data_IF_917916706420
#
_entry.id   IF_917916706420
#
_cell.length_a   1.000
_cell.length_b   1.000
_cell.length_c   1.000
_cell.angle_alpha   90.00
_cell.angle_beta   90.00
_cell.angle_gamma   90.00
#
_symmetry.space_group_name_H-M   'P 1'
#
loop_
_entity.id
_entity.type
_entity.pdbx_description
1 polymer ?
#
# COMPACT_ATOMS: atom_id res chain seq x y z
N UNK A 1 12.32 5.15 -32.87
CA UNK A 1 11.85 6.29 -33.86
C UNK A 1 10.84 5.06 -34.72
N UNK A 2 9.46 5.86 -35.35
CA UNK A 2 8.78 5.50 -36.22
C UNK A 2 8.79 6.41 -37.82
N UNK A 3 8.58 5.57 -38.72
CA UNK A 3 8.06 6.37 -40.18
C UNK A 3 7.01 6.66 -40.31
N UNK A 4 6.60 8.34 -40.73
CA UNK A 4 5.03 7.89 -40.70
C UNK A 4 5.21 8.46 -42.02
N UNK A 5 4.67 7.96 -42.92
CA UNK A 5 4.34 8.36 -44.28
C UNK A 5 2.83 8.95 -44.76
N UNK A 6 2.92 9.74 -45.09
CA UNK A 6 1.36 10.84 -45.17
C UNK A 6 0.78 10.49 -46.71
N UNK A 7 -0.32 10.67 -46.84
CA UNK A 7 -1.25 10.31 -47.92
C UNK A 7 -0.22 10.69 -49.74
N UNK A 8 0.37 11.77 -49.56
CA UNK A 8 1.07 11.88 -51.03
C UNK A 8 2.54 11.50 -50.45
N UNK A 9 2.97 10.36 -49.90
CA UNK A 9 4.19 9.61 -49.63
C UNK A 9 5.21 9.90 -48.97
N UNK A 10 4.72 11.45 -48.79
CA UNK A 10 6.12 12.12 -47.57
C UNK A 10 6.65 11.46 -46.25
N UNK A 11 7.72 11.30 -46.55
CA UNK A 11 8.36 10.03 -44.86
C UNK A 11 8.58 11.50 -43.81
N UNK A 12 8.44 10.92 -42.89
CA UNK A 12 9.01 11.87 -41.31
C UNK A 12 9.42 10.59 -40.27
N UNK A 13 10.63 10.94 -40.18
CA UNK A 13 11.06 10.04 -38.20
C UNK A 13 9.76 10.70 -37.25
N UNK A 14 9.40 10.26 -36.99
CA UNK A 14 8.91 10.75 -35.44
C UNK A 14 9.23 9.72 -34.59
N UNK A 15 9.78 10.50 -33.30
CA UNK A 15 10.47 9.65 -32.10
C UNK A 15 9.33 9.10 -31.33
N UNK A 16 9.81 7.70 -30.88
CA UNK A 16 8.48 7.35 -30.20
C UNK A 16 8.51 6.99 -28.16
N UNK A 17 9.96 6.93 -28.83
CA UNK A 17 10.37 7.12 -26.99
C UNK A 17 11.69 7.82 -27.21
N UNK A 18 11.36 8.78 -25.91
CA UNK A 18 12.61 9.61 -25.69
C UNK A 18 13.70 9.35 -24.82
N UNK A 19 14.77 9.31 -25.53
CA UNK A 19 15.93 9.29 -24.27
C UNK A 19 15.46 9.35 -22.78
N UNK A 20 15.65 8.57 -22.07
CA UNK A 20 15.31 8.45 -20.66
C UNK A 20 15.94 8.07 -19.76
N UNK A 21 16.67 8.23 -18.60
CA UNK A 21 17.56 8.58 -17.72
C UNK A 21 16.37 7.98 -16.30
N UNK A 22 16.64 6.50 -15.75
CA UNK A 22 16.12 6.16 -14.11
C UNK A 22 17.53 6.09 -13.26
N UNK A 23 16.97 6.76 -12.17
CA UNK A 23 17.73 7.20 -11.05
C UNK A 23 16.64 6.57 -10.30
N UNK A 24 17.53 5.74 -9.23
CA UNK A 24 17.22 5.01 -7.19
C UNK A 24 18.47 5.35 -6.71
N UNK A 25 17.98 6.13 -5.59
CA UNK A 25 18.89 6.30 -4.59
C UNK A 25 17.85 5.83 -3.45
N UNK A 26 18.98 4.86 -2.43
CA UNK A 26 17.94 4.20 -0.81
C UNK A 26 18.98 4.32 -0.11
N UNK A 27 18.94 4.55 1.14
CA UNK A 27 19.90 4.63 2.22
C UNK A 27 19.18 4.64 3.58
N UNK A 28 19.69 3.72 4.13
CA UNK A 28 19.18 2.76 5.00
C UNK A 28 20.13 2.89 6.23
N UNK A 29 19.88 3.47 7.73
CA UNK A 29 20.11 3.74 9.21
C UNK A 29 19.55 2.93 10.08
N UNK A 30 20.29 2.07 10.67
CA UNK A 30 20.07 0.67 11.54
C UNK A 30 19.91 1.85 12.88
N UNK A 31 18.67 1.63 13.72
CA UNK A 31 19.03 2.38 15.05
C UNK A 31 18.90 0.90 16.03
N UNK A 32 18.99 1.83 17.19
CA UNK A 32 19.16 0.89 18.67
C UNK A 32 17.53 0.14 18.52
N UNK A 33 17.57 -1.15 19.13
CA UNK A 33 16.56 -1.97 19.07
C UNK A 33 15.81 -2.79 18.05
N UNK A 34 16.50 -3.11 17.02
CA UNK A 34 16.54 -3.09 15.73
C UNK A 34 15.32 -2.50 15.09
N UNK A 35 15.25 -1.18 15.01
CA UNK A 35 14.81 0.12 14.42
C UNK A 35 15.70 0.22 13.32
N UNK A 36 14.62 1.09 12.24
CA UNK A 36 15.35 1.07 10.86
C UNK A 36 14.62 2.82 10.90
N UNK A 37 15.66 3.44 9.71
CA UNK A 37 15.23 4.52 9.23
C UNK A 37 15.26 4.72 7.72
N UNK A 38 14.77 5.13 6.89
CA UNK A 38 15.22 5.23 5.19
C UNK A 38 14.80 6.13 4.36
N UNK A 39 15.71 6.23 3.42
CA UNK A 39 15.17 7.48 2.80
C UNK A 39 15.24 6.86 1.05
N UNK A 40 14.41 7.25 0.09
CA UNK A 40 14.25 6.73 -0.67
C UNK A 40 13.90 7.83 -1.72
N UNK A 41 14.93 8.04 -2.89
CA UNK A 41 14.45 8.87 -4.21
C UNK A 41 14.34 8.15 -5.29
N UNK A 42 13.66 7.99 -6.20
CA UNK A 42 12.95 7.68 -7.85
C UNK A 42 12.95 8.91 -8.37
N UNK A 43 13.92 9.17 -9.44
CA UNK A 43 13.79 9.69 -10.67
C UNK A 43 13.94 9.61 -11.98
N UNK A 44 13.45 9.69 -13.03
CA UNK A 44 13.03 9.71 -14.53
C UNK A 44 12.84 11.31 -14.93
N UNK A 45 14.48 11.32 -15.79
CA UNK A 45 14.68 12.34 -16.75
C UNK A 45 14.32 11.51 -17.85
N UNK A 46 13.22 12.45 -18.79
CA UNK A 46 12.91 12.19 -19.91
C UNK A 46 13.18 13.98 -21.11
N UNK A 47 14.38 13.42 -22.42
CA UNK A 47 14.51 14.18 -22.92
C UNK A 47 13.50 14.59 -24.43
N UNK A 48 13.43 15.87 -24.59
CA UNK A 48 12.47 16.36 -24.81
C UNK A 48 10.90 16.87 -24.51
N UNK A 49 9.55 16.80 -25.08
CA UNK A 49 8.71 17.47 -24.28
C UNK A 49 7.81 16.51 -23.27
N UNK A 50 8.66 15.58 -23.67
CA UNK A 50 7.95 14.72 -21.93
C UNK A 50 7.85 14.98 -20.63
N UNK A 51 7.36 15.08 -19.55
CA UNK A 51 7.18 15.31 -18.48
C UNK A 51 8.67 14.04 -17.67
N UNK A 52 8.70 14.90 -16.74
CA UNK A 52 9.76 14.38 -15.97
C UNK A 52 9.13 13.85 -14.70
N UNK A 53 9.62 12.91 -14.17
CA UNK A 53 8.95 12.29 -12.94
C UNK A 53 9.69 12.10 -11.95
N UNK A 54 9.77 12.35 -10.24
CA UNK A 54 10.38 12.11 -8.89
C UNK A 54 9.64 11.92 -7.86
N UNK A 55 10.23 10.57 -7.44
CA UNK A 55 9.47 10.23 -6.07
C UNK A 55 10.69 10.09 -4.53
N UNK A 56 10.23 11.02 -3.77
CA UNK A 56 10.93 11.22 -2.64
C UNK A 56 10.11 10.43 -1.50
N UNK A 57 10.54 9.81 -0.77
CA UNK A 57 10.28 9.18 0.37
C UNK A 57 10.96 8.96 1.80
N UNK A 58 10.20 8.73 2.75
CA UNK A 58 10.98 8.38 4.01
C UNK A 58 10.22 7.36 4.74
N UNK A 59 10.86 6.19 5.48
CA UNK A 59 9.84 5.41 6.53
C UNK A 59 10.99 5.01 7.62
N UNK A 60 10.11 4.87 8.77
CA UNK A 60 11.03 4.37 9.95
C UNK A 60 9.99 3.14 10.53
N UNK A 61 10.44 2.25 11.23
CA UNK A 61 10.24 1.65 12.16
C UNK A 61 10.91 1.38 13.29
N UNK A 62 10.27 2.00 14.62
CA UNK A 62 11.13 2.13 15.84
C UNK A 62 10.41 0.57 16.82
N UNK A 63 10.94 -0.01 17.34
CA UNK A 63 10.87 -0.90 18.30
C UNK A 63 11.43 -0.47 19.67
N UNK A 64 10.25 -1.17 20.59
CA UNK A 64 10.72 -1.16 22.12
C UNK A 64 11.80 -1.96 22.22
N UNK A 65 12.77 -1.35 23.37
CA UNK A 65 13.52 -2.24 23.60
C UNK A 65 13.57 -4.19 24.44
N UNK A 66 12.28 -4.34 24.34
CA UNK A 66 11.76 -5.35 25.35
C UNK A 66 11.65 -6.26 24.08
N UNK A 67 11.16 -6.03 22.60
CA UNK A 67 10.43 -5.91 21.38
C UNK A 67 9.04 -6.05 21.37
N UNK A 68 8.33 -5.24 22.16
CA UNK A 68 6.99 -6.05 22.59
C UNK A 68 6.26 -4.79 21.85
N UNK A 69 6.23 -3.56 21.34
CA UNK A 69 6.01 -2.66 20.96
C UNK A 69 6.78 -1.88 19.51
N UNK A 70 6.01 -1.30 18.74
CA UNK A 70 6.91 -1.01 17.19
C UNK A 70 5.45 -0.62 16.74
N UNK A 71 6.11 1.06 16.03
CA UNK A 71 5.63 2.42 15.63
C UNK A 71 6.27 2.40 14.39
N UNK A 72 5.75 2.42 13.01
CA UNK A 72 6.59 2.59 11.88
C UNK A 72 5.10 3.67 11.53
N UNK A 73 5.53 4.37 10.02
CA UNK A 73 5.39 5.26 9.16
C UNK A 73 5.99 5.54 7.92
N UNK A 74 5.54 5.85 6.99
CA UNK A 74 6.11 6.10 5.48
C UNK A 74 5.10 7.65 5.07
N UNK A 75 6.48 8.45 4.70
CA UNK A 75 5.61 9.29 3.65
C UNK A 75 6.50 9.36 2.12
N UNK A 76 5.84 9.52 1.16
CA UNK A 76 5.86 9.60 0.14
C UNK A 76 5.19 10.65 -0.24
N UNK A 77 6.27 11.93 -1.54
CA UNK A 77 5.63 12.85 -2.43
C UNK A 77 5.98 12.28 -3.80
N UNK A 78 4.94 12.39 -4.61
CA UNK A 78 5.41 12.20 -6.49
C UNK A 78 5.14 13.09 -6.69
N UNK A 79 6.03 13.50 -7.67
CA UNK A 79 5.92 14.54 -8.85
C UNK A 79 6.39 14.68 -9.90
N UNK A 80 5.21 15.25 -11.00
CA UNK A 80 5.29 15.30 -12.35
C UNK A 80 5.71 16.56 -12.60
N UNK A 81 6.81 16.85 -13.95
CA UNK A 81 6.95 18.75 -14.01
C UNK A 81 6.79 18.46 -15.68
N UNK A 82 5.43 18.97 -15.75
CA UNK A 82 5.55 19.05 -17.25
C UNK A 82 6.15 20.07 -17.64
N UNK A 83 6.21 20.81 -18.86
CA UNK A 83 6.87 22.09 -19.51
C UNK A 83 6.20 23.20 -18.86
N UNK A 84 4.65 23.38 -18.32
CA UNK A 84 4.12 24.97 -18.19
C UNK A 84 3.29 23.96 -16.54
N UNK A 85 3.71 23.23 -15.69
CA UNK A 85 2.82 22.88 -14.83
C UNK A 85 3.54 21.95 -13.91
N UNK A 86 2.77 21.63 -13.33
CA UNK A 86 3.50 20.50 -12.00
C UNK A 86 2.40 20.36 -11.66
N UNK A 87 2.63 18.16 -11.46
CA UNK A 87 1.56 17.37 -10.45
C UNK A 87 2.05 17.00 -9.25
N UNK A 88 1.57 17.21 -7.92
CA UNK A 88 1.99 16.73 -6.71
C UNK A 88 0.76 15.81 -6.26
N UNK A 89 1.37 14.54 -5.72
CA UNK A 89 0.68 13.93 -5.08
C UNK A 89 1.25 13.39 -3.71
N UNK A 90 0.43 12.61 -2.26
CA UNK A 90 1.28 12.11 -1.68
C UNK A 90 1.07 11.00 -0.75
N UNK A 91 1.48 10.14 -0.85
CA UNK A 91 1.06 8.60 0.07
C UNK A 91 1.37 8.67 1.60
N UNK A 92 1.13 8.64 2.63
CA UNK A 92 1.44 8.36 4.13
C UNK A 92 0.56 7.38 4.85
N UNK A 93 1.45 6.27 5.45
CA UNK A 93 1.40 5.69 6.46
C UNK A 93 1.43 5.73 7.58
N UNK A 94 0.99 5.08 8.45
CA UNK A 94 1.58 5.02 9.98
C UNK A 94 0.72 3.78 10.71
N UNK A 95 1.64 2.99 11.53
CA UNK A 95 1.20 2.03 12.20
C UNK A 95 1.67 2.10 13.59
N UNK A 96 0.78 1.46 14.55
CA UNK A 96 0.82 1.16 15.79
C UNK A 96 0.89 -0.25 16.12
N UNK A 97 2.11 -1.42 16.71
CA UNK A 97 1.69 -2.57 17.01
C UNK A 97 2.40 -3.07 17.98
N UNK A 98 1.43 -4.09 18.76
CA UNK A 98 2.00 -5.22 19.78
C UNK A 98 2.40 -6.26 19.28
N UNK A 99 3.68 -6.57 19.26
CA UNK A 99 4.35 -7.51 17.95
C UNK A 99 4.73 -8.79 18.78
N UNK A 100 4.56 -8.74 19.93
CA UNK A 100 5.12 -10.53 20.85
C UNK A 100 4.20 -11.20 21.60
N UNK A 101 4.30 -12.31 22.20
CA UNK A 101 3.52 -12.43 23.19
C UNK A 101 2.02 -13.25 22.32
N UNK A 102 1.63 -14.22 23.41
CA UNK A 102 0.39 -14.65 22.45
C UNK A 102 -1.04 -14.09 21.67
N UNK A 103 -0.67 -13.18 22.22
CA UNK A 103 -1.89 -11.95 21.69
C UNK A 103 -0.92 -10.56 20.76
N UNK A 104 -1.68 -10.14 19.93
CA UNK A 104 -0.55 -9.12 18.83
C UNK A 104 -1.87 -8.99 18.66
N UNK A 105 -1.88 -7.30 18.20
CA UNK A 105 -2.78 -5.67 17.53
C UNK A 105 -1.98 -4.97 16.74
N UNK A 106 -2.91 -4.60 15.64
CA UNK A 106 -2.30 -3.63 14.85
C UNK A 106 -3.26 -2.06 15.45
N UNK A 107 -2.81 -1.10 15.09
CA UNK A 107 -4.25 0.25 14.29
C UNK A 107 -3.10 0.68 13.17
N UNK A 108 -3.59 1.19 12.25
CA UNK A 108 -2.95 1.82 11.20
C UNK A 108 -3.82 3.09 10.36
N UNK A 109 -2.95 3.70 9.79
CA UNK A 109 -3.57 4.53 8.69
C UNK A 109 -3.27 4.33 7.58
N UNK A 110 -3.65 4.41 6.39
CA UNK A 110 -3.07 4.68 5.15
C UNK A 110 -4.02 6.01 4.17
N UNK A 111 -3.14 7.08 3.99
CA UNK A 111 -3.80 8.18 3.41
C UNK A 111 -2.97 8.34 1.79
N UNK A 112 -3.59 8.31 0.67
CA UNK A 112 -3.28 8.92 -0.36
C UNK A 112 -3.82 9.38 -0.95
N UNK A 113 -3.57 10.89 -1.31
CA UNK A 113 -4.13 11.96 -2.39
C UNK A 113 -4.66 12.16 -3.31
N UNK A 114 -5.64 12.44 -3.83
CA UNK A 114 -5.88 11.77 -5.84
C UNK A 114 -5.02 12.06 -6.58
N UNK A 115 -4.23 13.02 -6.61
CA UNK A 115 -2.97 13.21 -7.47
C UNK A 115 -1.64 12.03 -7.16
N UNK A 116 -1.56 11.62 -6.13
CA UNK A 116 -0.63 10.45 -6.33
C UNK A 116 -0.60 9.68 -6.58
N UNK A 117 0.70 9.93 -7.80
CA UNK A 117 0.80 8.39 -8.59
C UNK A 117 2.33 8.26 -8.83
N UNK A 118 3.35 7.23 -8.50
CA UNK A 118 3.86 6.50 -8.60
C UNK A 118 4.44 5.93 -9.75
N UNK A 119 3.76 6.11 -10.65
CA UNK A 119 3.63 4.60 -11.99
C UNK A 119 5.08 4.58 -12.87
N UNK A 120 5.30 5.71 -13.08
CA UNK A 120 6.64 6.07 -13.60
C UNK A 120 8.38 4.65 -13.14
N UNK A 121 7.87 4.22 -12.16
CA UNK A 121 8.93 3.67 -11.35
C UNK A 121 8.37 2.35 -10.37
N UNK A 122 6.73 2.77 -10.35
CA UNK A 122 6.24 2.14 -9.01
C UNK A 122 4.87 1.50 -9.97
N UNK A 123 4.10 0.63 -9.38
CA UNK A 123 2.78 0.42 -9.78
C UNK A 123 1.57 0.46 -8.61
N UNK A 124 0.52 1.67 -9.03
CA UNK A 124 -0.65 1.82 -8.32
C UNK A 124 -1.67 1.83 -9.08
N UNK A 125 -2.69 1.18 -9.01
CA UNK A 125 -3.63 0.75 -9.83
C UNK A 125 -4.64 2.29 -9.52
N UNK A 126 -4.95 2.50 -8.37
CA UNK A 126 -6.09 3.94 -8.06
C UNK A 126 -5.41 4.60 -6.82
N UNK A 127 -5.24 5.74 -7.08
CA UNK A 127 -5.30 6.63 -5.04
C UNK A 127 -6.32 6.97 -4.80
N UNK A 128 -6.13 8.37 -3.72
CA UNK A 128 -7.58 8.74 -3.32
C UNK A 128 -7.65 7.60 -2.31
N UNK A 129 -7.35 7.53 -1.33
CA UNK A 129 -8.12 6.43 -0.57
C UNK A 129 -7.27 7.43 1.14
N UNK A 130 -8.69 7.08 2.04
CA UNK A 130 -8.22 7.13 3.41
C UNK A 130 -8.33 6.00 3.99
N UNK A 131 -8.05 4.88 4.24
CA UNK A 131 -7.91 3.66 5.30
C UNK A 131 -7.60 3.65 6.85
N UNK A 132 -8.84 3.25 7.40
CA UNK A 132 -7.94 2.61 8.48
C UNK A 132 -8.30 0.99 8.80
N UNK A 133 -6.96 0.90 9.31
CA UNK A 133 -6.69 -0.82 9.44
C UNK A 133 -6.78 -1.13 10.94
N UNK A 134 -7.27 -2.35 11.64
CA UNK A 134 -7.17 -3.07 12.72
C UNK A 134 -6.79 -4.06 12.60
N UNK A 135 -6.17 -5.03 12.67
CA UNK A 135 -5.60 -6.18 13.68
C UNK A 135 -5.67 -6.51 15.21
N UNK A 136 -6.33 -7.47 15.41
CA UNK A 136 -5.94 -8.70 16.12
C UNK A 136 -5.82 -10.04 16.25
N UNK A 137 -4.77 -10.68 16.87
CA UNK A 137 -4.38 -11.92 16.76
C UNK A 137 -3.80 -12.83 17.75
N UNK A 138 -4.70 -13.98 18.23
CA UNK A 138 -4.05 -15.03 19.19
C UNK A 138 -3.38 -16.01 18.42
N UNK A 139 -1.94 -16.20 18.62
CA UNK A 139 -1.86 -17.62 18.62
C UNK A 139 -0.72 -18.29 19.78
N UNK A 140 -1.03 -19.49 19.73
CA UNK A 140 -0.69 -20.32 20.83
C UNK A 140 -0.29 -21.67 20.50
N UNK A 141 1.24 -22.02 21.10
CA UNK A 141 1.73 -23.33 20.46
C UNK A 141 1.79 -23.64 21.96
N UNK A 142 1.19 -25.25 21.36
CA UNK A 142 0.89 -26.51 22.90
C UNK A 142 0.35 -25.75 23.90
N UNK A 143 -1.17 -25.25 23.92
CA UNK A 143 -1.88 -25.14 25.01
C UNK A 143 -2.11 -26.18 25.94
N UNK A 144 -1.72 -25.67 27.41
CA UNK A 144 -0.94 -26.69 28.41
C UNK A 144 -2.45 -27.68 29.02
N UNK A 145 -2.15 -28.80 29.04
CA UNK A 145 -3.53 -29.65 29.05
C UNK A 145 -4.37 -30.26 28.29
N UNK A 146 -4.20 -29.25 26.93
CA UNK A 146 -4.76 -29.63 26.01
C UNK A 146 -4.03 -30.61 24.36
N UNK A 147 -5.39 -31.22 24.03
CA UNK A 147 -4.49 -32.32 22.74
C UNK A 147 -3.75 -30.93 21.54
N UNK A 148 -3.98 -30.03 21.91
CA UNK A 148 -3.73 -29.01 20.77
C UNK A 148 -2.55 -28.92 20.51
N UNK A 149 -1.65 -28.58 19.29
CA UNK A 149 -0.22 -28.54 19.02
C UNK A 149 -0.43 -26.88 19.03
N UNK A 150 -1.28 -26.10 18.04
CA UNK A 150 -1.73 -25.02 17.61
C UNK A 150 -2.51 -24.20 17.29
N UNK A 151 -2.66 -23.19 18.32
CA UNK A 151 -3.94 -22.41 17.65
C UNK A 151 -3.94 -20.99 16.99
N UNK A 152 -4.56 -20.50 15.90
CA UNK A 152 -4.41 -19.35 15.45
C UNK A 152 -5.81 -18.71 15.47
N UNK A 153 -6.34 -17.80 15.89
CA UNK A 153 -7.50 -16.90 15.31
C UNK A 153 -6.98 -15.53 15.36
N UNK A 154 -7.59 -14.77 14.04
CA UNK A 154 -7.24 -13.40 13.50
C UNK A 154 -8.52 -12.79 13.24
N UNK A 155 -9.10 -11.99 13.83
CA UNK A 155 -9.28 -10.46 13.36
C UNK A 155 -9.03 -9.68 12.47
N UNK A 156 -9.31 -8.82 11.10
CA UNK A 156 -9.09 -7.52 10.81
C UNK A 156 -10.11 -7.17 10.57
N UNK A 157 -9.75 -5.51 10.10
CA UNK A 157 -10.90 -4.75 9.65
C UNK A 157 -10.08 -3.91 8.63
N UNK A 158 -10.98 -3.60 7.64
CA UNK A 158 -10.66 -2.25 7.01
C UNK A 158 -11.65 -1.46 6.64
N UNK A 159 -11.96 0.42 6.86
CA UNK A 159 -12.28 1.07 6.72
C UNK A 159 -11.91 1.96 5.75
N UNK A 160 -12.38 2.13 5.14
CA UNK A 160 -11.92 2.60 3.56
C UNK A 160 -12.95 3.94 3.44
N UNK A 161 -11.98 5.75 3.52
CA UNK A 161 -12.72 6.63 2.26
C UNK A 161 -12.23 6.68 1.00
N UNK A 162 -12.82 7.45 0.42
CA UNK A 162 -11.59 8.16 -0.56
C UNK A 162 -11.61 9.22 0.65
N UNK A 163 -9.90 9.68 -0.03
CA UNK A 163 -9.11 11.19 0.61
C UNK A 163 -10.04 12.57 -0.16
N UNK A 164 -10.45 12.45 -1.15
CA UNK A 164 -11.30 13.60 -1.71
C UNK A 164 -12.41 13.32 -3.00
N UNK A 165 -13.68 13.62 -2.73
CA UNK A 165 -14.15 14.33 -1.14
C UNK A 165 -14.03 13.16 -0.31
N UNK A 166 -14.05 13.18 0.92
CA UNK A 166 -14.38 12.68 2.17
C UNK A 166 -15.50 11.66 2.13
N UNK A 167 -15.53 10.52 1.45
CA UNK A 167 -16.83 10.00 0.88
C UNK A 167 -16.46 8.18 1.40
N UNK A 168 -17.50 7.74 2.35
CA UNK A 168 -17.29 6.16 2.10
C UNK A 168 -17.25 5.18 0.94
N UNK A 169 -16.45 4.58 1.13
CA UNK A 169 -16.22 3.62 -0.21
C UNK A 169 -16.39 2.29 0.23
N UNK A 170 -15.27 1.64 1.02
CA UNK A 170 -15.51 0.57 1.99
C UNK A 170 -15.24 -0.12 3.31
N UNK A 171 -15.88 -0.91 3.47
CA UNK A 171 -16.13 -1.80 5.05
C UNK A 171 -16.04 -3.25 5.11
N UNK A 172 -14.55 -3.73 5.12
CA UNK A 172 -14.74 -5.62 5.65
C UNK A 172 -14.10 -5.51 6.70
N UNK A 173 -14.42 -6.76 7.55
CA UNK A 173 -13.90 -7.78 8.44
C UNK A 173 -13.50 -9.09 7.85
N UNK A 174 -12.24 -9.67 8.23
CA UNK A 174 -12.07 -11.01 8.05
C UNK A 174 -11.36 -11.68 9.55
N UNK A 175 -12.18 -12.42 9.54
CA UNK A 175 -12.26 -13.36 10.67
C UNK A 175 -11.59 -14.70 10.14
N UNK A 176 -10.74 -15.13 10.57
CA UNK A 176 -9.71 -16.62 10.60
C UNK A 176 -9.31 -17.48 11.45
N UNK A 177 -9.29 -18.72 10.98
CA UNK A 177 -9.10 -19.47 12.43
C UNK A 177 -7.90 -20.99 11.94
N UNK A 178 -7.01 -21.57 12.42
CA UNK A 178 -6.15 -22.10 12.22
C UNK A 178 -5.95 -23.20 13.11
N UNK A 179 -6.59 -24.33 13.82
CA UNK A 179 -6.29 -25.39 14.56
C UNK A 179 -5.63 -26.35 14.24
N UNK A 180 -4.33 -26.52 14.70
CA UNK A 180 -3.06 -28.04 14.52
C UNK A 180 -3.84 -29.23 15.84
N UNK A 181 -3.58 -29.98 15.92
CA UNK A 181 -4.04 -31.39 16.88
C UNK A 181 -2.75 -32.17 17.26
N UNK A 182 -2.01 -32.46 18.35
CA UNK A 182 -1.01 -33.54 18.12
C UNK A 182 -1.12 -34.82 17.41
N UNK A 183 -2.57 -35.32 16.80
CA UNK A 183 -2.38 -36.14 16.16
C UNK A 183 -2.06 -35.81 14.88
N UNK A 184 -2.05 -34.75 14.46
CA UNK A 184 -1.31 -33.84 13.14
C UNK A 184 -2.69 -33.51 12.50
N UNK A 185 -4.04 -33.96 12.93
CA UNK A 185 -5.04 -33.39 11.83
C UNK A 185 -5.06 -31.79 12.03
N UNK A 186 -5.43 -30.87 11.14
CA UNK A 186 -5.39 -29.62 11.39
C UNK A 186 -7.29 -29.26 10.60
N UNK A 187 -7.46 -28.24 10.76
CA UNK A 187 -8.79 -27.35 10.54
C UNK A 187 -8.53 -25.97 10.53
N UNK A 188 -8.89 -25.70 9.55
CA UNK A 188 -8.89 -24.01 9.27
C UNK A 188 -10.44 -23.61 8.52
N UNK A 189 -10.00 -21.83 8.46
CA UNK A 189 -10.95 -21.31 7.32
C UNK A 189 -11.09 -20.00 7.54
N UNK A 190 -11.63 -19.08 6.82
CA UNK A 190 -11.76 -17.70 6.67
C UNK A 190 -13.05 -17.41 6.02
N UNK A 191 -13.61 -16.15 7.09
CA UNK A 191 -14.96 -15.20 6.58
C UNK A 191 -14.50 -13.95 6.46
N UNK A 192 -15.16 -13.24 5.29
CA UNK A 192 -14.95 -11.79 5.01
C UNK A 192 -16.70 -11.83 5.23
N UNK A 193 -16.52 -10.74 5.48
CA UNK A 193 -17.78 -9.91 5.91
C UNK A 193 -18.32 -8.48 5.79
N UNK A 194 -19.32 -8.00 4.92
CA UNK A 194 -18.86 -6.41 4.61
C UNK A 194 -20.16 -6.44 4.63
N UNK A 195 -20.58 -5.73 6.02
CA UNK A 195 -21.85 -4.84 6.39
C UNK A 195 -22.20 -4.01 6.13
N UNK A 196 -21.87 -3.37 5.00
CA UNK A 196 -22.29 -2.02 4.05
C UNK A 196 -21.77 -2.25 3.35
N UNK A 197 -22.59 -1.99 2.13
CA UNK A 197 -22.60 -1.71 0.96
C UNK A 197 -21.26 -1.17 0.08
N UNK A 198 -20.33 -2.11 0.17
CA UNK A 198 -19.00 -0.76 -0.76
C UNK A 198 -19.60 -0.23 -2.50
N UNK A 199 -18.80 1.23 -2.06
CA UNK A 199 -19.09 1.73 -3.18
C UNK A 199 -17.67 1.88 -3.99
N UNK A 200 -17.81 1.86 -5.08
CA UNK A 200 -17.05 1.99 -6.51
C UNK A 200 -17.09 3.48 -7.04
N UNK A 201 -16.46 3.79 -6.92
CA UNK A 201 -15.98 5.31 -7.35
C UNK A 201 -15.16 5.44 -8.56
N UNK A 202 -14.19 4.24 -9.09
CA UNK A 202 -13.38 4.50 -9.90
C UNK A 202 -14.13 3.34 -10.68
N UNK A 203 -14.69 2.27 -11.00
CA UNK A 203 -15.71 1.53 -11.88
C UNK A 203 -16.77 1.38 -11.90
N UNK A 204 -17.54 2.45 -11.44
CA UNK A 204 -19.00 2.62 -11.01
C UNK A 204 -20.09 1.69 -12.17
N UNK A 205 -20.49 0.66 -11.59
CA UNK A 205 -21.46 -0.32 -12.73
C UNK A 205 -22.80 0.30 -12.09
N UNK A 206 -23.20 1.03 -10.99
CA UNK A 206 -24.66 1.39 -10.26
C UNK A 206 -24.66 3.14 -10.55
N UNK A 207 -25.69 3.81 -10.57
CA UNK A 207 -25.80 5.47 -10.38
C UNK A 207 -25.38 5.57 -9.29
N UNK A 208 -25.41 4.51 -8.38
CA UNK A 208 -25.08 5.12 -6.80
C UNK A 208 -24.10 4.41 -6.10
N UNK A 209 -23.37 3.84 -7.48
CA UNK A 209 -21.59 3.10 -7.08
C UNK A 209 -21.55 2.73 -5.77
N UNK A 210 -22.86 1.54 -6.18
CA UNK A 210 -22.58 0.33 -5.61
C UNK A 210 -22.29 -0.82 -6.43
N UNK A 211 -21.16 -1.51 -5.51
CA UNK A 211 -21.21 -2.61 -5.81
C UNK A 211 -21.97 -4.38 -6.13
N UNK A 212 -22.04 -5.31 -7.00
CA UNK A 212 -22.93 -6.17 -6.50
C UNK A 212 -22.17 -7.35 -6.12
#
# INVERSE_FOLDING_TARGET
YAIIRNEQGVERKFLTNPLTNYNVLELDHNLKNNSVVSLTNTNVLRNGEEYDANITGGSFELKTKDQKYSVSGRGVLSQKYFADSADFGFSTSYEFSKISGNWTYSLGQVIESANYDPNDLGFLFSPNENSLLTSIDHTQYKPAGSKLQQVNISASSRYTNLYEPFVFSDFYIDLSTFILWKSRDAVGGNVRLEPITTRDYFEPRTADFSRY
#
